data_IF_915485739466
#
_entry.id   IF_915485739466
#
_cell.length_a   1.000
_cell.length_b   1.000
_cell.length_c   1.000
_cell.angle_alpha   90.00
_cell.angle_beta   90.00
_cell.angle_gamma   90.00
#
_symmetry.space_group_name_H-M   'P 1'
#
loop_
_entity.id
_entity.type
_entity.pdbx_description
1 polymer ?
#
# COMPACT_ATOMS: atom_id res chain seq x y z
N UNK A 1 -5.74 17.19 22.35
CA UNK A 1 -5.54 15.75 22.97
C UNK A 1 -7.04 15.65 21.77
N UNK A 2 -7.97 16.28 21.75
CA UNK A 2 -9.06 15.81 20.26
C UNK A 2 -8.93 16.62 19.18
N UNK A 3 -7.96 17.97 19.34
CA UNK A 3 -7.69 17.94 17.91
C UNK A 3 -6.65 17.41 17.31
N UNK A 4 -5.49 16.62 18.40
CA UNK A 4 -4.38 15.51 17.48
C UNK A 4 -5.27 14.28 16.90
N UNK A 5 -5.88 13.74 17.71
CA UNK A 5 -7.27 13.24 16.86
C UNK A 5 -7.77 13.32 15.70
N UNK A 6 -8.35 14.55 15.84
CA UNK A 6 -8.80 15.19 14.99
C UNK A 6 -8.34 15.37 13.32
N UNK A 7 -6.82 15.77 13.69
CA UNK A 7 -5.78 16.28 12.79
C UNK A 7 -5.08 14.82 12.27
N UNK A 8 -5.07 13.82 13.13
CA UNK A 8 -4.21 12.78 12.35
C UNK A 8 -5.75 11.78 11.41
N UNK A 9 -6.94 11.40 12.41
CA UNK A 9 -8.23 11.02 11.47
C UNK A 9 -8.16 11.76 10.30
N UNK A 10 -7.86 12.92 9.79
CA UNK A 10 -7.96 13.46 8.68
C UNK A 10 -7.27 13.00 7.50
N UNK A 11 -6.13 13.03 7.86
CA UNK A 11 -4.88 12.63 6.93
C UNK A 11 -4.98 11.18 6.95
N UNK A 12 -5.32 10.16 8.22
CA UNK A 12 -5.66 9.18 7.66
C UNK A 12 -6.40 8.58 6.86
N UNK A 13 -7.58 9.64 7.09
CA UNK A 13 -8.65 9.45 5.87
C UNK A 13 -8.26 9.78 4.17
N UNK A 14 -7.54 10.65 4.59
CA UNK A 14 -7.01 11.00 3.20
C UNK A 14 -5.66 9.95 2.70
N UNK A 15 -5.27 9.41 3.18
CA UNK A 15 -4.60 8.34 2.76
C UNK A 15 -5.24 7.35 2.81
N UNK A 16 -5.65 6.67 3.25
CA UNK A 16 -6.99 5.68 3.22
C UNK A 16 -7.97 5.80 1.55
N UNK A 17 -8.30 6.79 1.35
CA UNK A 17 -9.00 7.53 -0.19
C UNK A 17 -8.01 7.34 -1.16
N UNK A 18 -6.84 7.86 -0.85
CA UNK A 18 -5.83 7.77 -2.36
C UNK A 18 -5.17 6.23 -2.05
N UNK A 19 -5.26 5.37 -1.51
CA UNK A 19 -4.64 4.10 -0.90
C UNK A 19 -5.95 3.19 -1.94
N UNK A 20 -7.59 3.40 -1.47
CA UNK A 20 -8.60 3.13 -2.47
C UNK A 20 -8.95 3.36 -3.69
N UNK A 21 -8.54 4.35 -4.32
CA UNK A 21 -8.17 4.73 -5.59
C UNK A 21 -7.47 3.63 -6.33
N UNK A 22 -6.02 3.67 -5.36
CA UNK A 22 -4.39 3.30 -6.21
C UNK A 22 -5.18 1.78 -6.11
N UNK A 23 -5.74 1.13 -5.61
CA UNK A 23 -5.90 -0.48 -5.03
C UNK A 23 -6.91 -0.35 -6.51
N UNK A 24 -8.28 0.28 -6.12
CA UNK A 24 -9.21 -0.27 -6.99
C UNK A 24 -8.39 -0.19 -8.77
N UNK A 25 -7.85 0.62 -8.93
CA UNK A 25 -7.41 0.79 -10.00
C UNK A 25 -6.18 -0.19 -10.54
N UNK A 26 -4.87 -0.50 -9.36
CA UNK A 26 -4.18 -1.53 -9.66
C UNK A 26 -5.02 -2.75 -9.60
N UNK A 27 -5.72 -3.27 -9.02
CA UNK A 27 -6.66 -4.31 -9.16
C UNK A 27 -7.83 -5.08 -10.12
N UNK A 28 -8.16 -3.50 -11.32
CA UNK A 28 -8.99 -3.63 -11.95
C UNK A 28 -8.11 -3.87 -13.37
N UNK A 29 -6.79 -3.02 -13.49
CA UNK A 29 -5.63 -3.47 -14.44
C UNK A 29 -5.31 -4.63 -14.50
N UNK A 30 -4.98 -5.08 -12.87
CA UNK A 30 -4.04 -6.76 -12.56
C UNK A 30 -5.55 -8.03 -13.08
N UNK A 31 -6.43 -7.64 -13.25
CA UNK A 31 -8.21 -8.30 -13.25
C UNK A 31 -7.95 -8.54 -15.09
N UNK A 32 -7.82 -7.29 -15.78
CA UNK A 32 -8.05 -7.34 -17.15
C UNK A 32 -6.75 -7.93 -17.95
N UNK A 33 -5.20 -7.52 -16.96
CA UNK A 33 -3.99 -8.37 -17.43
C UNK A 33 -4.31 -9.74 -17.79
N UNK A 34 -4.59 -10.02 -16.53
CA UNK A 34 -4.65 -11.45 -15.80
C UNK A 34 -5.54 -12.61 -16.75
N UNK A 35 -6.56 -12.06 -17.23
CA UNK A 35 -7.44 -12.87 -18.18
C UNK A 35 -6.52 -13.22 -20.02
N UNK A 36 -5.77 -12.34 -19.69
CA UNK A 36 -4.89 -12.51 -21.32
C UNK A 36 -4.34 -14.16 -21.49
N UNK A 37 -4.49 -14.63 -22.47
CA UNK A 37 -4.17 -16.14 -23.01
C UNK A 37 -2.67 -15.67 -23.28
N UNK A 38 -1.17 -16.52 -22.37
CA UNK A 38 -0.31 -16.00 -23.02
C UNK A 38 0.55 -17.72 -22.88
N UNK A 39 1.84 -17.31 -23.31
CA UNK A 39 2.64 -18.61 -23.42
C UNK A 39 3.39 -18.90 -23.11
N UNK A 40 3.75 -18.12 -21.77
CA UNK A 40 3.96 -18.20 -20.70
C UNK A 40 3.85 -17.80 -19.20
N UNK A 41 3.42 -18.74 -18.92
CA UNK A 41 2.02 -18.35 -17.21
C UNK A 41 2.52 -17.95 -16.29
N UNK A 42 3.83 -18.87 -15.93
CA UNK A 42 4.78 -18.22 -14.47
C UNK A 42 5.48 -16.84 -14.82
N UNK A 43 5.99 -16.59 -15.86
CA UNK A 43 6.82 -15.36 -16.37
C UNK A 43 5.28 -13.81 -16.19
N UNK A 44 4.08 -14.41 -16.87
CA UNK A 44 2.98 -13.42 -16.59
C UNK A 44 2.55 -13.17 -15.29
N UNK A 45 2.75 -13.95 -14.80
CA UNK A 45 2.21 -14.32 -12.97
C UNK A 45 3.33 -13.76 -12.30
N UNK A 46 4.45 -13.60 -12.03
CA UNK A 46 5.86 -12.84 -11.88
C UNK A 46 5.89 -11.37 -12.28
N UNK A 47 5.13 -11.47 -13.47
CA UNK A 47 5.38 -9.94 -14.05
C UNK A 47 4.16 -8.80 -13.54
N UNK A 48 3.06 -9.50 -13.43
CA UNK A 48 2.04 -9.09 -12.71
C UNK A 48 1.81 -8.60 -11.11
N UNK A 49 2.55 -9.89 -10.35
CA UNK A 49 2.81 -9.62 -9.09
C UNK A 49 4.14 -8.60 -8.59
N UNK A 50 4.84 -8.33 -9.65
CA UNK A 50 5.98 -7.04 -9.25
C UNK A 50 5.36 -5.93 -9.60
N UNK A 51 4.41 -6.06 -10.98
CA UNK A 51 3.90 -4.78 -11.09
C UNK A 51 2.95 -3.82 -10.26
N UNK A 52 1.50 -5.28 -9.50
CA UNK A 52 1.33 -4.84 -8.85
C UNK A 52 2.26 -3.91 -7.05
N UNK A 53 2.96 -4.87 -6.79
CA UNK A 53 3.51 -4.54 -5.18
C UNK A 53 4.51 -3.18 -6.08
N UNK A 54 4.80 -3.10 -6.82
CA UNK A 54 5.50 -1.20 -7.63
C UNK A 54 4.61 -0.58 -7.12
N UNK A 55 2.95 -0.94 -7.57
CA UNK A 55 2.40 0.32 -7.44
C UNK A 55 1.98 0.31 -6.17
N UNK A 56 2.07 -0.35 -5.68
CA UNK A 56 1.72 -0.48 -3.85
C UNK A 56 2.84 0.45 -3.08
N UNK A 57 4.13 0.31 -3.97
CA UNK A 57 5.54 0.73 -3.02
C UNK A 57 5.07 2.35 -3.33
N UNK A 58 4.57 2.28 -4.37
CA UNK A 58 4.37 3.98 -4.93
C UNK A 58 2.97 4.73 -4.00
N UNK A 59 2.56 4.33 -3.60
CA UNK A 59 1.37 3.94 -3.19
C UNK A 59 1.36 4.56 -1.56
N UNK A 60 2.49 3.93 -1.23
CA UNK A 60 3.05 3.87 0.63
C UNK A 60 3.96 4.80 0.27
N UNK A 61 4.65 5.18 -0.78
CA UNK A 61 5.93 6.47 -1.16
C UNK A 61 4.70 7.69 -0.81
N UNK A 62 3.48 7.74 -1.56
CA UNK A 62 2.79 9.11 -1.40
C UNK A 62 2.08 8.74 -0.17
N UNK A 63 1.58 8.57 0.46
CA UNK A 63 0.57 8.33 1.87
C UNK A 63 2.00 8.95 2.99
N UNK A 64 2.90 8.46 2.61
CA UNK A 64 4.37 8.58 3.42
C UNK A 64 4.07 10.86 3.54
N UNK A 65 4.54 11.01 1.96
CA UNK A 65 4.51 12.28 1.41
C UNK A 65 3.42 12.98 2.40
N UNK A 66 2.47 12.55 2.36
CA UNK A 66 0.95 13.30 2.90
C UNK A 66 1.43 13.33 4.58
N UNK A 67 1.79 12.49 5.21
CA UNK A 67 2.03 12.65 6.76
C UNK A 67 3.36 13.38 6.64
N UNK A 68 4.32 13.36 5.86
CA UNK A 68 5.22 14.26 6.08
C UNK A 68 4.68 15.93 6.05
N UNK A 69 4.39 16.24 4.94
CA UNK A 69 3.29 17.41 4.77
C UNK A 69 2.34 17.94 5.68
N UNK A 70 1.63 16.64 6.46
CA UNK A 70 1.11 17.03 7.51
C UNK A 70 2.20 17.48 8.82
N UNK A 71 3.29 16.66 8.98
CA UNK A 71 3.88 16.96 10.05
C UNK A 71 4.69 18.65 9.89
N UNK A 72 4.72 19.25 8.72
CA UNK A 72 5.64 20.14 8.44
C UNK A 72 4.53 21.43 9.07
N UNK A 73 3.00 21.22 8.28
CA UNK A 73 1.84 22.23 8.44
C UNK A 73 1.29 22.38 10.37
N UNK A 74 1.74 21.36 10.82
CA UNK A 74 1.03 21.34 12.19
C UNK A 74 2.55 21.71 13.14
N UNK A 75 3.64 21.71 12.57
CA UNK A 75 5.17 21.67 13.34
C UNK A 75 4.87 20.80 14.48
N UNK A 76 4.86 19.51 14.27
CA UNK A 76 4.47 18.22 14.95
C UNK A 76 5.78 17.43 15.46
N UNK A 77 7.15 18.14 14.77
CA UNK A 77 8.43 17.63 14.67
C UNK A 77 9.30 18.92 15.76
N UNK A 78 10.36 18.43 16.08
CA UNK A 78 11.30 20.07 16.70
C UNK A 78 11.78 20.44 15.28
N UNK A 79 12.19 21.60 15.26
CA UNK A 79 12.64 22.43 14.38
C UNK A 79 13.94 21.58 13.93
N UNK A 80 14.08 22.08 12.13
CA UNK A 80 15.20 21.52 11.89
C UNK A 80 15.33 19.74 11.60
N UNK A 81 14.16 19.17 12.19
CA UNK A 81 14.26 17.81 11.75
C UNK A 81 13.88 16.86 10.55
N UNK A 82 14.27 16.11 9.79
CA UNK A 82 14.13 15.76 8.49
C UNK A 82 12.32 14.98 8.98
N UNK A 83 11.74 15.94 8.10
CA UNK A 83 9.97 15.78 8.08
C UNK A 83 9.77 14.15 7.66
N UNK A 84 10.62 13.96 6.39
CA UNK A 84 10.27 13.19 5.33
C UNK A 84 10.60 11.63 5.84
N UNK A 85 12.13 11.42 6.37
CA UNK A 85 12.34 10.47 7.42
C UNK A 85 11.75 10.36 8.49
N UNK A 86 11.00 11.49 9.19
CA UNK A 86 10.54 10.78 10.26
C UNK A 86 8.57 10.59 10.26
N UNK A 87 8.71 10.99 9.10
CA UNK A 87 7.45 10.06 8.53
C UNK A 87 7.31 8.86 8.40
N UNK A 88 8.57 8.59 7.17
CA UNK A 88 9.12 7.14 6.76
C UNK A 88 9.30 6.03 8.06
N UNK A 89 9.64 6.34 9.15
CA UNK A 89 10.10 6.22 10.26
C UNK A 89 8.62 5.68 11.52
N UNK A 90 7.85 6.55 11.39
CA UNK A 90 6.70 6.09 11.89
C UNK A 90 5.67 5.35 10.97
N UNK A 91 5.63 5.71 9.80
CA UNK A 91 4.87 4.89 9.01
C UNK A 91 4.86 4.22 8.13
N UNK A 92 6.26 3.12 8.21
CA UNK A 92 6.63 1.64 8.65
C UNK A 92 6.95 0.84 10.10
N UNK A 93 6.50 1.98 10.96
CA UNK A 93 6.29 1.49 12.49
C UNK A 93 8.07 0.59 13.19
N UNK A 94 9.12 1.54 11.52
CA UNK A 94 10.43 1.13 12.35
C UNK A 94 10.72 1.81 13.81
N UNK A 95 10.52 3.15 14.00
CA UNK A 95 10.35 4.05 15.29
C UNK A 95 11.05 3.81 15.81
N UNK A 96 12.98 4.19 15.13
CA UNK A 96 13.85 4.77 15.57
C UNK A 96 14.32 4.82 17.01
N UNK A 97 13.05 6.21 17.07
CA UNK A 97 12.84 7.25 17.97
C UNK A 97 14.28 8.03 18.32
N UNK A 98 15.14 8.32 16.96
CA UNK A 98 15.85 9.73 16.89
C UNK A 98 15.13 10.83 16.83
N UNK A 99 14.29 10.81 15.94
CA UNK A 99 13.01 11.89 16.18
C UNK A 99 11.77 11.70 16.47
N UNK A 100 11.21 12.61 17.45
CA UNK A 100 9.72 12.11 18.30
C UNK A 100 8.91 13.59 18.13
N UNK A 101 7.64 12.85 18.08
CA UNK A 101 7.04 13.92 17.53
C UNK A 101 7.13 15.34 19.05
N UNK A 102 6.95 16.59 18.94
CA UNK A 102 6.66 17.84 19.92
C UNK A 102 5.78 17.29 21.11
N UNK A 103 5.65 17.48 22.10
CA UNK A 103 4.56 17.02 23.00
C UNK A 103 3.20 17.51 22.51
N UNK A 104 2.71 18.70 22.41
CA UNK A 104 1.73 19.42 21.78
C UNK A 104 0.87 18.15 20.91
N UNK A 105 1.71 17.51 20.04
CA UNK A 105 1.28 16.46 18.24
C UNK A 105 1.42 15.38 19.06
N UNK A 106 2.32 14.49 20.18
CA UNK A 106 2.61 13.56 20.41
C UNK A 106 1.82 12.19 20.17
N UNK A 107 0.41 12.57 19.36
CA UNK A 107 -0.25 11.61 19.29
C UNK A 107 -0.05 11.35 17.67
N UNK A 108 0.38 12.13 17.12
CA UNK A 108 0.73 11.82 15.62
C UNK A 108 1.47 11.12 14.52
N UNK A 109 2.82 10.58 15.84
CA UNK A 109 3.48 9.76 15.46
C UNK A 109 2.88 8.21 15.57
N UNK A 110 2.23 7.43 16.96
CA UNK A 110 1.69 6.45 16.72
C UNK A 110 0.33 6.57 15.64
N UNK A 111 -0.40 7.80 15.34
CA UNK A 111 -1.55 7.64 14.54
C UNK A 111 -1.07 7.49 13.13
N UNK A 112 0.22 7.79 13.00
CA UNK A 112 1.16 7.71 11.48
C UNK A 112 1.79 6.01 11.34
N UNK A 113 1.79 5.58 12.00
CA UNK A 113 2.36 4.40 12.54
C UNK A 113 0.69 3.13 12.18
N UNK A 114 0.00 3.31 12.37
CA UNK A 114 -1.39 2.74 12.82
C UNK A 114 -2.09 2.75 11.03
N UNK A 115 -1.67 4.22 11.04
CA UNK A 115 -2.19 4.08 9.41
C UNK A 115 -1.88 3.38 8.64
N UNK A 116 -0.16 3.77 8.48
CA UNK A 116 0.80 3.08 8.16
C UNK A 116 0.36 1.42 7.63
N UNK A 117 0.77 0.79 9.05
CA UNK A 117 0.08 -0.30 9.65
C UNK A 117 -1.15 -1.25 8.65
N UNK A 118 -1.86 -0.53 8.48
CA UNK A 118 -3.41 -0.67 8.28
C UNK A 118 -3.46 -0.74 6.42
N UNK A 119 -2.49 0.09 5.84
CA UNK A 119 -2.79 0.33 4.61
C UNK A 119 -1.57 -1.03 3.76
N UNK A 120 -0.65 -1.34 4.59
CA UNK A 120 0.28 -2.31 4.66
C UNK A 120 -0.29 -3.49 4.88
N UNK A 121 -1.22 -3.84 5.42
CA UNK A 121 -2.49 -4.92 6.21
C UNK A 121 -2.69 -5.44 4.16
N UNK A 122 -3.89 -3.90 3.68
CA UNK A 122 -4.69 -4.03 2.73
C UNK A 122 -3.40 -4.22 1.39
N UNK A 123 -2.55 -3.96 1.53
CA UNK A 123 -1.65 -4.00 0.28
C UNK A 123 -1.17 -5.93 0.38
N UNK A 124 -1.18 -6.46 1.19
CA UNK A 124 -1.17 -7.76 1.38
C UNK A 124 -2.31 -8.59 0.99
N UNK A 125 -3.51 -8.34 1.36
CA UNK A 125 -4.87 -9.12 0.87
C UNK A 125 -5.15 -8.83 -0.82
N UNK A 126 -4.85 -7.21 -1.31
CA UNK A 126 -4.96 -6.68 -2.62
C UNK A 126 -3.34 -7.97 -3.76
N UNK A 127 -2.00 -8.06 -3.03
CA UNK A 127 -1.33 -8.35 -3.50
C UNK A 127 -1.79 -10.29 -3.35
N UNK A 128 -2.67 -10.91 -2.37
CA UNK A 128 -3.43 -12.48 -2.38
C UNK A 128 -4.42 -12.51 -3.42
N UNK A 129 -5.15 -11.49 -3.73
CA UNK A 129 -6.27 -11.49 -4.39
C UNK A 129 -5.61 -11.51 -5.93
N UNK A 130 -4.63 -10.38 -6.52
CA UNK A 130 -3.80 -11.00 -7.88
C UNK A 130 -3.69 -12.50 -8.43
N UNK A 131 -2.93 -12.60 -7.01
CA UNK A 131 -2.16 -13.76 -6.99
C UNK A 131 -3.47 -15.45 -7.09
N UNK A 132 -4.02 -15.04 -6.60
CA UNK A 132 -5.25 -16.37 -6.70
C UNK A 132 -6.02 -16.32 -7.47
N UNK A 133 -6.21 -14.78 -8.02
CA UNK A 133 -7.32 -15.00 -9.60
C UNK A 133 -6.27 -15.51 -10.79
N UNK A 134 -5.23 -14.97 -10.91
CA UNK A 134 -4.64 -14.82 -11.87
C UNK A 134 -3.89 -17.13 -11.67
N UNK A 135 -4.02 -17.15 -10.84
CA UNK A 135 -3.50 -18.62 -10.58
C UNK A 135 -5.26 -19.62 -11.24
N UNK A 136 -6.22 -19.06 -10.83
CA UNK A 136 -7.41 -19.28 -11.04
C UNK A 136 -7.65 -19.56 -12.65
N UNK A 137 -7.75 -18.53 -13.34
CA UNK A 137 -7.50 -18.38 -15.05
C UNK A 137 -6.68 -19.53 -14.97
N UNK A 138 -5.21 -19.08 -14.90
CA UNK A 138 -4.13 -20.21 -15.46
C UNK A 138 -4.47 -21.72 -15.71
N UNK A 139 -5.13 -22.15 -13.94
CA UNK A 139 -5.83 -23.58 -14.05
C UNK A 139 -6.57 -23.98 -15.05
N UNK A 140 -7.97 -23.35 -15.00
CA UNK A 140 -8.64 -23.20 -16.52
C UNK A 140 -8.59 -23.49 -18.06
N UNK A 141 -7.43 -22.75 -18.12
CA UNK A 141 -6.74 -22.80 -19.51
C UNK A 141 -5.95 -24.11 -19.51
N UNK A 142 -5.47 -24.31 -18.18
CA UNK A 142 -4.66 -26.33 -18.72
C UNK A 142 -5.03 -27.14 -18.13
N UNK A 143 -6.20 -27.00 -18.15
CA UNK A 143 -7.27 -27.44 -18.14
C UNK A 143 -8.04 -28.30 -19.06
N UNK A 144 -8.39 -27.01 -19.86
CA UNK A 144 -8.99 -26.97 -21.45
C UNK A 144 -8.23 -27.28 -22.34
N UNK A 145 -7.20 -27.11 -22.05
CA UNK A 145 -6.20 -27.63 -23.28
C UNK A 145 -5.57 -29.51 -23.43
N UNK A 146 -6.44 -30.47 -22.39
CA UNK A 146 -6.22 -31.34 -22.38
C UNK A 146 -7.68 -32.27 -23.01
N UNK A 147 -7.46 -32.46 -24.79
CA UNK A 147 -8.68 -32.96 -25.58
C UNK A 147 -8.87 -34.48 -24.84
N UNK A 148 -9.95 -35.10 -24.81
CA UNK A 148 -10.46 -36.47 -24.93
C UNK A 148 -9.78 -36.97 -25.74
N UNK A 149 -9.30 -36.76 -26.77
CA UNK A 149 -8.66 -37.63 -28.10
C UNK A 149 -7.34 -37.64 -27.74
N UNK A 150 -6.64 -37.27 -27.00
CA UNK A 150 -5.34 -37.77 -26.36
C UNK A 150 -4.83 -38.40 -25.63
N UNK A 151 -5.93 -39.42 -25.40
CA UNK A 151 -6.00 -40.12 -24.75
C UNK A 151 -6.55 -41.90 -25.31
#
# INVERSE_FOLDING_TARGET
MALQFLAGALVSAINIMIHAIVTVGATSIARAAGLKHTARPKLHLMALMVATATVLMLAHTLEILVWSLAYLILDAAPAGSDLLYFAFVNYTTLGYGDITPQQAWRLTGPMTAMNGILLFGWSTAVLFEVLRKTLEHLSAIGASGVSPADR
#
